data_IF_828072652109
#
_entry.id   IF_828072652109
#
_cell.length_a   1.000
_cell.length_b   1.000
_cell.length_c   1.000
_cell.angle_alpha   90.00
_cell.angle_beta   90.00
_cell.angle_gamma   90.00
#
_symmetry.space_group_name_H-M   'P 1'
#
loop_
_entity.id
_entity.type
_entity.pdbx_description
1 polymer ?
#
# COMPACT_ATOMS: atom_id res chain seq x y z
N UNK A 1 15.71 22.48 -23.65
CA UNK A 1 15.94 21.56 -22.78
C UNK A 1 15.32 21.34 -21.62
N UNK A 2 15.21 22.42 -20.61
CA UNK A 2 14.58 22.83 -19.61
C UNK A 2 13.17 23.27 -19.55
N UNK A 3 12.48 23.95 -20.51
CA UNK A 3 11.02 23.93 -20.75
C UNK A 3 10.47 22.58 -21.35
N UNK A 4 10.78 22.27 -22.17
CA UNK A 4 10.02 21.53 -23.18
C UNK A 4 10.27 20.04 -21.92
N UNK A 5 11.12 19.79 -20.65
CA UNK A 5 11.45 18.70 -20.17
C UNK A 5 10.28 18.94 -19.02
N UNK A 6 9.82 20.20 -18.08
CA UNK A 6 9.26 20.36 -17.13
C UNK A 6 8.05 20.55 -17.88
N UNK A 7 7.55 20.86 -19.24
CA UNK A 7 6.40 21.20 -20.05
C UNK A 7 5.84 19.91 -20.28
N UNK A 8 6.93 18.47 -20.46
CA UNK A 8 6.52 17.23 -20.56
C UNK A 8 6.11 16.54 -19.54
N UNK A 9 6.93 16.84 -18.33
CA UNK A 9 6.29 15.98 -17.08
C UNK A 9 5.29 16.54 -16.61
N UNK A 10 4.69 18.04 -16.49
CA UNK A 10 3.07 18.30 -16.06
C UNK A 10 2.33 17.71 -16.37
N UNK A 11 2.24 18.11 -18.50
CA UNK A 11 1.29 17.12 -19.24
C UNK A 11 1.30 15.27 -18.76
N UNK A 12 2.14 15.13 -18.85
CA UNK A 12 2.16 13.75 -18.19
C UNK A 12 1.50 13.37 -16.85
N UNK A 13 1.86 14.37 -15.85
CA UNK A 13 1.57 14.22 -14.39
C UNK A 13 -0.31 14.98 -14.46
N UNK A 14 -0.28 15.37 -15.24
CA UNK A 14 -1.84 15.75 -15.34
C UNK A 14 -2.93 14.61 -16.16
N UNK A 15 -2.20 14.02 -17.52
CA UNK A 15 -3.24 12.76 -17.81
C UNK A 15 -2.91 11.94 -16.76
N UNK A 16 -1.52 11.61 -16.56
CA UNK A 16 -2.39 10.51 -15.56
C UNK A 16 -3.44 10.75 -14.41
N UNK A 17 -3.05 11.77 -13.69
CA UNK A 17 -4.35 12.26 -12.96
C UNK A 17 -5.77 11.51 -13.51
N UNK A 18 -6.19 12.72 -14.65
CA UNK A 18 -7.09 12.61 -14.98
C UNK A 18 -7.74 10.90 -15.48
N UNK A 19 -6.48 10.46 -16.19
CA UNK A 19 -6.97 9.12 -16.18
C UNK A 19 -7.25 7.85 -15.02
N UNK A 20 -6.51 8.90 -13.65
CA UNK A 20 -6.83 8.23 -12.27
C UNK A 20 -7.97 8.30 -11.88
N UNK A 21 -8.32 9.53 -11.83
CA UNK A 21 -9.79 10.42 -11.38
C UNK A 21 -10.55 9.34 -12.23
N UNK A 22 -10.84 9.17 -13.54
CA UNK A 22 -11.41 8.11 -14.36
C UNK A 22 -11.80 7.01 -13.50
N UNK A 23 -10.64 6.65 -13.59
CA UNK A 23 -10.66 4.86 -12.84
C UNK A 23 -11.09 4.51 -11.84
N UNK A 24 -11.06 6.02 -10.47
CA UNK A 24 -12.04 6.18 -9.61
C UNK A 24 -12.97 6.09 -9.61
N UNK A 25 -13.66 7.19 -10.61
CA UNK A 25 -15.11 7.36 -10.98
C UNK A 25 -15.58 5.72 -10.70
N UNK A 26 -15.17 5.45 -12.00
CA UNK A 26 -15.85 4.04 -12.52
C UNK A 26 -15.82 2.91 -11.64
N UNK A 27 -14.74 2.74 -10.87
CA UNK A 27 -14.30 1.25 -10.01
C UNK A 27 -15.10 1.74 -8.72
N UNK A 28 -15.13 2.60 -8.08
CA UNK A 28 -16.14 2.77 -7.07
C UNK A 28 -17.60 2.89 -7.02
N UNK A 29 -18.52 2.14 -5.63
CA UNK A 29 -19.14 1.79 -5.62
C UNK A 29 -19.94 3.49 -5.19
N UNK A 30 -20.98 3.74 -5.50
CA UNK A 30 -21.48 4.99 -4.39
C UNK A 30 -22.19 4.25 -3.03
N UNK A 31 -21.96 5.54 -1.97
CA UNK A 31 -22.35 4.68 -0.99
C UNK A 31 -23.81 4.90 -0.52
N UNK A 32 -24.55 5.80 -1.34
CA UNK A 32 -26.23 5.91 -1.27
C UNK A 32 -26.87 4.18 -2.29
N UNK A 33 -25.73 3.45 -2.45
CA UNK A 33 -26.47 1.63 -3.05
C UNK A 33 -27.40 1.11 -1.43
N UNK A 34 -27.60 -0.08 -1.87
CA UNK A 34 -27.60 -1.17 -0.81
C UNK A 34 -26.47 -1.65 -0.30
N UNK A 35 -25.04 -1.30 -0.70
CA UNK A 35 -24.24 -2.32 -0.11
C UNK A 35 -23.33 -0.63 0.72
N UNK A 36 -24.03 0.14 1.22
CA UNK A 36 -23.59 1.16 1.72
C UNK A 36 -22.20 1.89 1.82
N UNK A 37 -21.50 2.09 3.14
CA UNK A 37 -20.30 2.47 3.15
C UNK A 37 -19.24 1.15 3.05
N UNK A 38 -19.40 0.13 3.51
CA UNK A 38 -19.25 -0.85 3.42
C UNK A 38 -18.62 -1.42 1.83
N UNK A 39 -19.61 -0.92 0.71
CA UNK A 39 -19.36 -1.01 -0.72
C UNK A 39 -18.16 -0.40 -0.93
N UNK A 40 -18.20 1.02 -0.82
CA UNK A 40 -17.00 2.12 -0.55
C UNK A 40 -15.75 1.63 -0.23
N UNK A 41 -15.56 0.84 0.56
CA UNK A 41 -14.43 0.52 1.78
C UNK A 41 -13.78 -0.63 0.49
N UNK A 42 -14.97 -1.70 0.42
CA UNK A 42 -14.82 -2.78 -0.30
C UNK A 42 -13.82 -2.33 -1.60
N UNK A 43 -14.42 -1.05 -2.27
CA UNK A 43 -13.72 -0.85 -3.24
C UNK A 43 -12.13 -0.43 -3.63
N UNK A 44 -12.15 0.41 -2.61
CA UNK A 44 -10.89 1.22 -2.18
C UNK A 44 -9.65 -0.36 -1.78
N UNK A 45 -10.44 -1.57 -0.99
CA UNK A 45 -9.27 -2.29 -0.32
C UNK A 45 -9.25 -3.04 -1.35
N UNK A 46 -9.71 -3.62 -2.42
CA UNK A 46 -10.05 -4.67 -2.77
C UNK A 46 -10.00 -4.19 -4.75
N UNK A 47 -8.69 -4.23 -5.10
CA UNK A 47 -8.59 -3.70 -6.13
C UNK A 47 -8.92 -4.64 -7.70
N UNK A 48 -8.88 -5.95 -7.46
CA UNK A 48 -8.63 -6.97 -8.54
C UNK A 48 -10.44 -7.66 -8.28
N UNK A 49 -10.59 -7.95 -9.84
CA UNK A 49 -11.84 -8.73 -10.14
C UNK A 49 -13.31 -8.34 -10.66
N UNK A 50 -14.62 -8.54 -10.75
CA UNK A 50 -15.67 -7.96 -10.74
C UNK A 50 -16.16 -6.72 -9.82
N UNK A 51 -16.86 -5.38 -10.31
CA UNK A 51 -17.57 -4.32 -9.92
C UNK A 51 -18.74 -4.96 -9.21
N UNK A 52 -18.48 -4.53 -7.49
CA UNK A 52 -19.43 -5.01 -6.55
C UNK A 52 -19.09 -5.67 -5.67
N UNK A 53 -20.09 -5.60 -4.13
CA UNK A 53 -19.31 -5.98 -2.84
C UNK A 53 -19.39 -7.27 -3.46
N UNK A 54 -18.34 -7.85 -2.76
CA UNK A 54 -18.26 -9.18 -2.59
C UNK A 54 -18.15 -10.00 -3.94
N UNK A 55 -17.76 -9.33 -5.01
CA UNK A 55 -17.19 -9.73 -6.36
C UNK A 55 -15.49 -9.87 -6.69
N UNK A 56 -14.74 -8.98 -5.82
CA UNK A 56 -13.36 -9.08 -5.27
C UNK A 56 -12.85 -10.51 -5.20
N UNK A 57 -11.61 -10.60 -6.31
CA UNK A 57 -10.37 -11.75 -6.49
C UNK A 57 -10.08 -11.37 -5.14
N UNK A 58 -9.91 -12.42 -4.19
CA UNK A 58 -8.74 -12.06 -3.15
C UNK A 58 -8.17 -13.55 -2.83
N UNK A 59 -6.76 -13.29 -2.70
CA UNK A 59 -5.75 -14.28 -2.26
C UNK A 59 -5.88 -14.72 -0.72
N UNK A 60 -5.85 -16.07 -0.34
CA UNK A 60 -6.20 -16.49 1.09
C UNK A 60 -5.11 -17.56 1.15
N UNK A 61 -4.34 -16.77 2.20
CA UNK A 61 -2.67 -17.11 2.56
C UNK A 61 -2.93 -18.65 2.71
N UNK A 62 -3.95 -19.19 3.61
CA UNK A 62 -4.27 -20.73 3.95
C UNK A 62 -4.30 -21.51 3.24
N UNK A 63 -4.56 -21.32 1.99
CA UNK A 63 -4.80 -22.11 0.80
C UNK A 63 -3.96 -21.77 -0.31
N UNK A 64 -3.38 -20.80 -0.40
CA UNK A 64 -2.50 -20.33 -1.39
C UNK A 64 -2.72 -20.23 -2.67
N UNK A 65 -4.29 -19.65 -2.91
CA UNK A 65 -5.28 -19.72 -3.91
C UNK A 65 -5.86 -18.50 -3.95
N UNK A 66 -6.01 -17.96 -5.36
CA UNK A 66 -7.19 -17.13 -5.41
C UNK A 66 -8.47 -17.43 -5.12
N UNK A 67 -9.75 -16.78 -5.34
CA UNK A 67 -10.66 -17.10 -4.70
C UNK A 67 -11.83 -15.65 -5.03
N UNK A 68 -13.10 -16.10 -5.22
CA UNK A 68 -13.92 -15.04 -5.25
C UNK A 68 -15.07 -15.79 -4.48
N UNK A 69 -15.64 -14.94 -3.52
CA UNK A 69 -17.04 -15.04 -2.88
C UNK A 69 -18.19 -15.34 -3.56
N UNK A 70 -18.46 -14.27 -4.91
CA UNK A 70 -19.26 -14.86 -5.60
C UNK A 70 -19.25 -15.74 -6.41
N UNK A 71 -20.79 -17.31 -6.23
CA UNK A 71 -19.83 -18.27 -7.35
C UNK A 71 -20.45 -17.66 -8.79
N UNK A 72 -20.87 -16.58 -9.09
CA UNK A 72 -21.11 -16.55 -10.87
C UNK A 72 -19.96 -15.45 -11.50
N UNK A 73 -19.18 -15.88 -10.64
CA UNK A 73 -17.96 -15.18 -11.15
C UNK A 73 -16.67 -15.88 -11.05
N UNK A 74 -15.87 -16.52 -11.91
CA UNK A 74 -14.37 -17.27 -12.31
C UNK A 74 -13.14 -16.41 -11.87
N UNK A 75 -12.34 -16.80 -11.83
CA UNK A 75 -10.67 -17.01 -11.93
C UNK A 75 -10.85 -16.69 -13.23
N UNK A 76 -9.40 -16.53 -13.68
CA UNK A 76 -8.87 -16.70 -14.95
C UNK A 76 -8.81 -17.73 -15.60
N UNK A 77 -8.95 -18.59 -16.81
CA UNK A 77 -9.13 -20.22 -17.37
C UNK A 77 -8.44 -20.70 -17.09
N UNK A 78 -6.78 -20.41 -16.07
CA UNK A 78 -5.97 -21.17 -15.60
C UNK A 78 -6.53 -21.86 -13.93
N UNK A 79 -7.68 -20.68 -13.35
CA UNK A 79 -8.11 -20.73 -12.05
C UNK A 79 -7.10 -20.31 -10.95
N UNK A 80 -5.95 -19.40 -11.30
CA UNK A 80 -4.73 -18.91 -10.50
C UNK A 80 -4.71 -17.85 -10.66
N UNK A 81 -5.30 -16.67 -11.04
CA UNK A 81 -5.03 -15.77 -11.47
C UNK A 81 -6.31 -15.08 -11.28
N UNK A 82 -6.87 -13.72 -10.60
CA UNK A 82 -7.45 -12.87 -11.39
C UNK A 82 -7.62 -12.34 -12.77
N UNK A 83 -9.04 -12.54 -12.85
CA UNK A 83 -9.24 -12.31 -14.99
C UNK A 83 -8.89 -11.34 -15.48
N UNK A 84 -8.06 -10.86 -16.20
CA UNK A 84 -7.38 -9.60 -16.52
C UNK A 84 -8.72 -8.82 -17.51
N UNK A 85 -9.54 -9.58 -18.08
CA UNK A 85 -10.60 -8.99 -18.35
C UNK A 85 -11.64 -8.98 -17.87
N UNK A 86 -11.80 -8.87 -16.38
CA UNK A 86 -12.52 -8.39 -15.63
C UNK A 86 -12.94 -6.77 -15.40
N UNK A 87 -14.14 -6.20 -15.43
CA UNK A 87 -14.17 -4.84 -15.68
C UNK A 87 -14.93 -4.40 -13.79
N UNK A 88 -14.33 -3.18 -13.80
CA UNK A 88 -15.05 -2.44 -12.58
C UNK A 88 -14.83 -2.12 -11.84
N UNK A 89 -13.70 -2.99 -11.34
CA UNK A 89 -12.58 -2.42 -10.17
C UNK A 89 -11.15 -1.75 -10.93
N UNK A 90 -10.53 -1.09 -9.79
CA UNK A 90 -9.22 -0.12 -10.49
C UNK A 90 -8.36 -0.69 -10.81
N UNK A 91 -7.93 -1.80 -10.71
CA UNK A 91 -7.07 -2.75 -10.94
C UNK A 91 -6.87 -2.48 -12.93
N UNK A 92 -8.22 -3.37 -13.17
CA UNK A 92 -8.19 -3.64 -14.55
C UNK A 92 -8.97 -2.24 -15.47
N UNK A 93 -9.25 -1.66 -14.44
CA UNK A 93 -10.01 -0.40 -14.96
C UNK A 93 -8.63 0.83 -15.65
N UNK A 94 -7.70 0.51 -15.10
CA UNK A 94 -6.83 1.07 -15.57
C UNK A 94 -5.37 1.48 -14.34
N UNK A 95 -5.24 1.43 -12.90
CA UNK A 95 -4.46 1.07 -12.35
C UNK A 95 -3.25 0.34 -12.65
N UNK A 96 -3.44 -0.68 -13.26
CA UNK A 96 -2.31 -1.56 -13.46
C UNK A 96 -1.50 -0.33 -14.94
N UNK A 97 -2.08 -0.17 -15.90
CA UNK A 97 -1.79 0.29 -16.94
C UNK A 97 -1.31 1.53 -16.30
N UNK A 98 -1.44 2.78 -15.74
CA UNK A 98 -1.07 4.16 -14.95
C UNK A 98 -0.54 4.17 -13.87
N UNK A 99 -0.41 3.01 -12.85
CA UNK A 99 0.76 2.70 -12.19
C UNK A 99 1.59 2.20 -12.78
N UNK A 100 1.97 1.13 -13.85
CA UNK A 100 3.15 1.16 -14.43
C UNK A 100 4.07 2.21 -15.16
N UNK A 101 3.00 2.66 -15.88
CA UNK A 101 3.80 4.01 -16.42
C UNK A 101 4.25 5.09 -15.05
N UNK A 102 3.27 5.12 -14.13
CA UNK A 102 4.00 5.90 -13.06
C UNK A 102 5.23 5.54 -12.59
N UNK A 103 5.31 3.89 -12.55
CA UNK A 103 6.51 3.51 -11.56
C UNK A 103 7.84 3.73 -12.71
N UNK A 104 7.91 3.69 -14.30
CA UNK A 104 8.53 3.96 -15.28
C UNK A 104 9.00 5.37 -15.29
N UNK A 105 7.91 6.46 -14.80
CA UNK A 105 7.95 8.05 -14.90
C UNK A 105 9.08 8.29 -13.26
N UNK A 106 9.46 7.34 -12.42
CA UNK A 106 10.31 7.70 -11.66
C UNK A 106 11.75 7.30 -12.10
N UNK A 107 11.88 6.61 -12.80
CA UNK A 107 13.38 6.45 -13.01
C UNK A 107 13.37 7.45 -14.33
N UNK A 108 12.22 7.88 -15.38
CA UNK A 108 13.17 9.49 -15.77
C UNK A 108 13.26 10.41 -14.94
N UNK A 109 12.26 10.67 -14.11
CA UNK A 109 12.67 12.03 -12.65
C UNK A 109 13.87 11.81 -12.66
N UNK A 110 15.11 10.46 -12.73
CA UNK A 110 16.07 10.80 -12.25
C UNK A 110 16.86 11.90 -12.92
N UNK A 111 16.65 11.92 -14.06
CA UNK A 111 17.18 12.78 -15.25
C UNK A 111 16.93 14.47 -14.53
N UNK A 112 15.63 15.05 -13.87
CA UNK A 112 15.96 16.25 -12.97
C UNK A 112 17.61 16.28 -12.05
N UNK A 113 18.17 15.23 -11.72
CA UNK A 113 19.04 15.13 -10.85
C UNK A 113 20.37 15.15 -12.05
N UNK A 114 20.40 14.39 -12.98
CA UNK A 114 21.54 14.57 -14.22
C UNK A 114 21.70 16.09 -14.62
N UNK A 115 20.76 16.69 -14.80
CA UNK A 115 20.35 18.28 -15.31
C UNK A 115 20.96 19.14 -14.45
N UNK A 116 20.28 18.85 -13.42
CA UNK A 116 21.18 19.39 -12.07
C UNK A 116 22.64 19.45 -11.74
N UNK A 117 23.27 18.25 -12.05
CA UNK A 117 24.67 17.90 -11.51
C UNK A 117 25.35 18.78 -13.24
N UNK A 118 24.83 18.34 -14.43
CA UNK A 118 25.27 19.13 -15.06
C UNK A 118 25.40 20.49 -15.25
N UNK A 119 24.54 21.21 -14.51
CA UNK A 119 24.46 22.80 -14.59
C UNK A 119 25.35 22.96 -13.49
N UNK A 120 26.70 21.85 -12.77
CA UNK A 120 27.70 21.94 -12.10
C UNK A 120 27.28 22.02 -10.58
N UNK A 121 25.77 21.97 -10.29
CA UNK A 121 25.53 21.97 -8.99
C UNK A 121 25.48 20.63 -8.21
N UNK A 122 25.65 20.80 -7.13
CA UNK A 122 25.82 19.34 -6.18
C UNK A 122 24.30 18.95 -6.09
N UNK A 123 24.04 17.43 -6.28
CA UNK A 123 22.38 17.43 -6.12
C UNK A 123 22.63 16.92 -4.36
N UNK A 124 20.89 17.40 -4.00
CA UNK A 124 20.68 17.35 -2.57
C UNK A 124 21.00 16.07 -2.64
N UNK A 125 21.58 15.54 -1.22
CA UNK A 125 21.05 14.33 -0.75
C UNK A 125 19.80 13.94 -0.57
N UNK A 126 18.90 15.11 -0.18
CA UNK A 126 16.95 14.74 -0.16
C UNK A 126 16.75 14.40 -1.47
N UNK A 127 17.23 14.95 -2.24
CA UNK A 127 16.52 14.55 -3.76
C UNK A 127 16.77 12.61 -4.24
N UNK A 128 18.00 12.51 -4.28
CA UNK A 128 18.56 10.96 -4.57
C UNK A 128 18.32 10.49 -3.12
N UNK A 129 17.78 10.39 -1.93
CA UNK A 129 17.20 9.54 -1.20
C UNK A 129 15.52 9.52 -2.08
N UNK A 130 14.71 11.06 -1.72
CA UNK A 130 13.36 10.55 -2.20
C UNK A 130 13.15 9.81 -3.25
N UNK A 131 14.33 10.33 -4.31
CA UNK A 131 13.78 9.20 -5.76
C UNK A 131 13.97 8.09 -6.03
N UNK A 132 15.43 7.51 -4.64
CA UNK A 132 15.74 5.80 -4.81
C UNK A 132 14.51 5.55 -3.84
N UNK A 133 13.77 5.90 -2.84
CA UNK A 133 13.00 5.84 -2.04
C UNK A 133 11.74 5.00 -3.25
N UNK A 134 11.36 6.15 -3.83
CA UNK A 134 9.62 6.38 -4.62
C UNK A 134 10.20 4.87 -5.65
N UNK A 135 11.43 4.96 -5.94
CA UNK A 135 11.27 3.27 -7.06
C UNK A 135 11.25 2.44 -6.66
N UNK A 136 11.56 2.39 -5.51
CA UNK A 136 11.98 1.10 -4.59
C UNK A 136 10.43 0.84 -4.18
N UNK A 137 9.47 1.87 -3.56
CA UNK A 137 8.27 1.80 -2.71
C UNK A 137 7.28 1.76 -3.79
N UNK A 138 7.33 2.41 -5.08
CA UNK A 138 6.66 1.90 -5.93
C UNK A 138 6.69 0.55 -6.89
N UNK A 139 7.63 0.16 -6.99
CA UNK A 139 7.93 -1.23 -7.46
C UNK A 139 6.86 -2.58 -6.37
N UNK A 140 7.28 -2.40 -4.96
CA UNK A 140 7.08 -3.22 -4.33
C UNK A 140 5.32 -2.77 -4.43
N UNK A 141 4.72 -1.68 -4.56
CA UNK A 141 3.38 -1.30 -4.39
C UNK A 141 2.57 -1.98 -5.97
N UNK A 142 3.00 -1.93 -7.30
CA UNK A 142 3.21 -2.74 -8.07
C UNK A 142 2.86 -4.38 -8.18
N UNK A 143 4.19 -4.66 -7.79
CA UNK A 143 4.61 -5.99 -7.79
C UNK A 143 3.39 -6.92 -6.50
N UNK A 144 3.21 -6.23 -5.65
CA UNK A 144 2.19 -7.13 -4.45
C UNK A 144 1.00 -6.68 -4.58
N UNK A 145 0.58 -6.10 -5.92
CA UNK A 145 -0.83 -5.28 -6.03
C UNK A 145 -1.41 -4.57 -4.90
N UNK A 146 -0.53 -3.81 -3.94
CA UNK A 146 -0.91 -3.18 -2.99
C UNK A 146 -2.24 -2.37 -2.72
N UNK A 147 -3.11 -2.53 -1.99
CA UNK A 147 -4.36 -1.17 -2.59
C UNK A 147 -4.38 -0.11 -2.72
N UNK A 148 -3.50 0.33 -1.62
CA UNK A 148 -2.95 2.41 -1.47
C UNK A 148 -2.06 2.79 -2.34
N UNK A 149 -1.87 1.78 -3.06
CA UNK A 149 -1.03 2.44 -4.55
C UNK A 149 -1.36 3.43 -5.52
N UNK A 150 -3.28 3.00 -5.33
CA UNK A 150 -3.91 4.06 -6.28
C UNK A 150 -3.78 5.43 -5.78
N UNK A 151 -3.49 5.62 -4.64
CA UNK A 151 -3.99 6.78 -3.98
C UNK A 151 -2.94 7.70 -4.21
N UNK A 152 -1.35 6.86 -4.17
CA UNK A 152 -0.03 7.21 -4.36
C UNK A 152 0.14 7.56 -5.80
N UNK A 153 0.20 6.89 -6.62
CA UNK A 153 -0.74 7.70 -8.28
C UNK A 153 -1.51 8.78 -8.28
N UNK A 154 -2.43 8.61 -8.02
CA UNK A 154 -3.65 9.56 -7.88
C UNK A 154 -2.55 11.31 -7.40
N UNK A 155 -2.29 11.40 -6.15
CA UNK A 155 -2.17 12.64 -5.22
C UNK A 155 -1.07 12.94 -6.23
N UNK A 156 0.07 11.87 -5.83
CA UNK A 156 1.57 12.39 -6.43
C UNK A 156 1.26 13.07 -7.74
N UNK A 157 0.48 12.34 -8.83
CA UNK A 157 0.66 12.71 -9.90
C UNK A 157 0.17 13.92 -10.07
N UNK A 158 -1.06 14.57 -9.30
CA UNK A 158 -1.84 15.72 -9.15
C UNK A 158 -0.97 16.74 -8.75
N UNK A 159 -0.51 16.30 -7.28
CA UNK A 159 0.67 17.70 -7.05
C UNK A 159 2.56 17.73 -7.73
N UNK A 160 2.72 16.75 -8.72
CA UNK A 160 3.28 17.06 -9.49
C UNK A 160 2.94 17.47 -10.82
N UNK A 161 1.70 17.71 -11.37
CA UNK A 161 1.33 18.28 -12.17
C UNK A 161 1.73 19.64 -11.76
N UNK A 162 1.36 20.10 -10.94
CA UNK A 162 0.86 21.57 -10.24
C UNK A 162 2.67 22.03 -10.23
N UNK A 163 3.13 21.32 -9.22
CA UNK A 163 4.76 21.49 -9.40
C UNK A 163 5.61 21.62 -10.81
N UNK A 164 5.37 21.03 -11.82
CA UNK A 164 6.13 20.87 -13.19
C UNK A 164 5.46 22.28 -13.66
N UNK A 165 4.24 22.38 -13.09
CA UNK A 165 3.45 23.27 -13.70
C UNK A 165 3.98 25.26 -13.20
N UNK A 166 4.42 24.69 -12.16
CA UNK A 166 5.17 25.79 -11.60
C UNK A 166 6.23 26.09 -12.05
N UNK A 167 7.27 25.14 -11.83
CA UNK A 167 8.76 25.36 -12.73
C UNK A 167 8.66 25.57 -13.95
N UNK A 168 7.73 24.77 -15.05
CA UNK A 168 7.40 25.94 -16.30
C UNK A 168 7.13 27.15 -16.33
N UNK A 169 6.39 27.75 -15.29
CA UNK A 169 5.96 29.01 -15.51
C UNK A 169 7.01 30.26 -14.87
N UNK A 170 7.98 29.61 -14.22
CA UNK A 170 9.56 30.05 -13.82
C UNK A 170 10.45 30.09 -14.30
N UNK A 171 10.50 29.28 -15.21
CA UNK A 171 11.05 28.82 -16.39
C UNK A 171 10.95 29.86 -18.05
N UNK A 172 9.49 30.16 -18.17
CA UNK A 172 9.33 31.17 -19.10
C UNK A 172 9.59 33.10 -17.95
N UNK A 173 9.87 32.89 -17.30
CA UNK A 173 10.21 34.48 -16.64
C UNK A 173 9.02 35.14 -15.56
N UNK A 174 8.02 34.24 -15.51
CA UNK A 174 6.70 34.57 -14.53
C UNK A 174 6.85 35.03 -13.40
N UNK A 175 7.00 36.25 -13.02
CA UNK A 175 7.19 36.14 -11.18
C UNK A 175 5.92 35.77 -10.56
N UNK A 176 6.09 34.72 -10.05
CA UNK A 176 5.36 33.97 -9.18
C UNK A 176 5.43 34.78 -7.80
N UNK A 177 4.23 34.73 -7.23
CA UNK A 177 3.94 34.92 -5.52
C UNK A 177 4.99 34.29 -4.53
N UNK A 178 5.73 34.69 -3.31
CA UNK A 178 5.90 33.65 -2.39
C UNK A 178 4.78 32.83 -1.99
N UNK A 179 3.26 33.50 -1.82
CA UNK A 179 2.51 32.97 -0.87
C UNK A 179 2.00 31.38 -1.75
N UNK A 180 2.50 30.95 -3.66
CA UNK A 180 2.16 30.06 -3.91
C UNK A 180 3.05 29.38 -4.05
N UNK A 181 4.53 29.42 -3.76
CA UNK A 181 5.63 28.73 -3.42
C UNK A 181 5.80 27.80 -1.92
N UNK A 182 4.68 29.09 -1.08
CA UNK A 182 4.42 28.42 0.16
C UNK A 182 4.19 27.40 0.45
N UNK A 183 2.50 27.47 -0.80
CA UNK A 183 1.12 26.35 -0.65
C UNK A 183 2.15 25.12 -1.29
N UNK A 184 2.53 25.84 -2.24
CA UNK A 184 3.32 24.06 -3.24
C UNK A 184 4.29 23.42 -1.86
N UNK A 185 4.85 23.94 -1.19
CA UNK A 185 5.39 22.70 -0.15
C UNK A 185 4.21 22.56 0.83
N UNK A 186 3.14 23.49 1.24
CA UNK A 186 2.57 22.58 2.00
C UNK A 186 1.68 21.62 1.65
N UNK A 187 1.48 21.63 0.67
CA UNK A 187 0.65 20.21 -0.35
C UNK A 187 1.46 19.37 -0.27
N UNK A 188 2.92 19.47 -0.78
CA UNK A 188 3.59 18.72 -0.58
C UNK A 188 4.02 17.38 0.35
N UNK A 189 4.18 18.68 1.67
CA UNK A 189 4.43 17.96 3.18
C UNK A 189 2.69 17.85 3.42
N UNK A 190 1.75 17.88 3.23
CA UNK A 190 0.44 17.27 3.46
C UNK A 190 0.04 15.66 2.99
N UNK A 191 0.74 15.20 1.46
CA UNK A 191 0.45 14.22 0.83
C UNK A 191 1.24 12.87 1.44
N UNK A 192 2.69 13.78 2.06
CA UNK A 192 3.39 12.47 3.17
C UNK A 192 2.34 12.68 4.43
N UNK A 193 2.57 13.40 4.78
CA UNK A 193 1.72 12.96 6.37
C UNK A 193 0.62 12.22 5.96
N UNK A 194 -0.53 12.81 5.07
CA UNK A 194 -1.90 12.19 5.10
C UNK A 194 -1.43 10.64 4.35
N UNK A 195 -0.95 10.70 3.31
CA UNK A 195 -0.46 9.31 2.69
C UNK A 195 0.06 8.19 3.30
N UNK A 196 1.05 8.79 4.49
CA UNK A 196 1.39 7.54 5.48
C UNK A 196 0.48 6.64 6.34
N UNK A 197 -0.24 7.92 7.16
CA UNK A 197 -1.70 7.61 7.97
C UNK A 197 -2.76 7.09 6.90
N UNK A 198 -3.07 6.97 5.61
CA UNK A 198 -3.94 6.23 4.73
C UNK A 198 -3.47 4.90 4.11
N UNK A 199 -1.97 4.70 4.03
CA UNK A 199 -1.34 3.53 3.93
C UNK A 199 -1.61 2.86 5.24
N UNK A 200 -0.81 3.15 6.33
CA UNK A 200 -1.14 2.45 7.50
C UNK A 200 -2.73 2.01 7.79
N UNK A 201 -3.84 3.16 7.81
CA UNK A 201 -4.86 2.69 7.70
C UNK A 201 -5.60 0.88 7.26
N UNK A 202 -5.08 0.70 5.96
CA UNK A 202 -5.24 -0.23 5.15
C UNK A 202 -4.82 -1.44 6.18
N UNK A 203 -3.56 -1.33 6.60
CA UNK A 203 -3.29 -2.33 8.29
C UNK A 203 -4.35 -3.00 8.84
N UNK A 204 -5.18 -1.94 9.21
CA UNK A 204 -6.17 -2.22 10.27
C UNK A 204 -7.54 -2.06 10.07
N UNK A 205 -7.79 -1.64 8.71
CA UNK A 205 -9.02 -1.57 8.02
C UNK A 205 -10.06 -3.25 8.03
N UNK A 206 -11.01 -3.33 8.80
CA UNK A 206 -11.72 -4.74 8.56
C UNK A 206 -13.26 -4.31 8.42
N UNK A 207 -13.90 -4.89 7.82
CA UNK A 207 -15.63 -4.62 6.96
C UNK A 207 -16.36 -6.14 6.59
N UNK A 208 -17.35 -6.05 7.10
CA UNK A 208 -18.22 -7.19 6.72
C UNK A 208 -18.62 -7.05 5.36
N UNK A 209 -18.20 -8.47 4.75
CA UNK A 209 -19.05 -8.89 3.18
C UNK A 209 -20.25 -10.10 3.44
N UNK A 210 -20.91 -9.64 2.32
CA UNK A 210 -21.84 -10.65 2.43
C UNK A 210 -21.13 -11.88 1.52
N UNK A 211 -21.13 -13.27 1.91
CA UNK A 211 -20.45 -13.88 1.38
C UNK A 211 -21.27 -15.21 1.52
N UNK A 212 -21.71 -16.43 0.32
CA UNK A 212 -22.46 -17.23 0.01
C UNK A 212 -21.74 -18.71 0.85
N UNK A 213 -21.98 -18.92 1.59
CA UNK A 213 -21.53 -19.97 2.37
C UNK A 213 -22.39 -21.10 2.13
N UNK A 214 -21.94 -22.75 1.93
CA UNK A 214 -22.76 -23.93 1.61
C UNK A 214 -23.04 -24.46 2.73
N UNK A 215 -24.43 -24.60 3.32
CA UNK A 215 -24.98 -25.28 4.76
C UNK A 215 -25.81 -26.81 3.60
N UNK A 216 -25.45 -27.93 4.51
CA UNK A 216 -25.81 -29.21 4.20
C UNK A 216 -27.69 -29.12 5.01
N UNK A 217 -28.36 -29.09 4.05
CA UNK A 217 -29.84 -29.14 4.14
C UNK A 217 -30.60 -30.48 4.28
N UNK A 218 -30.81 -30.95 5.79
CA UNK A 218 -31.67 -32.24 5.48
C UNK A 218 -32.95 -32.33 4.97
N UNK A 219 -33.45 -32.32 4.05
CA UNK A 219 -34.72 -32.15 3.05
C UNK A 219 -35.45 -33.75 4.13
N UNK A 220 -36.09 -33.85 4.98
CA UNK A 220 -36.53 -35.03 5.43
C UNK A 220 -38.24 -35.18 4.03
N UNK A 221 -37.96 -35.54 3.04
CA UNK A 221 -39.28 -36.07 2.63
C UNK A 221 -39.96 -36.95 3.74
N UNK A 222 -41.07 -37.01 4.04
CA UNK A 222 -42.01 -37.41 4.29
C UNK A 222 -42.38 -38.59 3.45
N UNK A 223 -42.55 -39.47 3.23
CA UNK A 223 -43.23 -40.35 2.24
C UNK A 223 -44.93 -40.18 2.30
N UNK A 224 -45.12 -39.19 1.93
CA UNK A 224 -46.50 -38.75 1.17
C UNK A 224 -47.69 -39.89 1.14
N UNK A 225 -48.56 -40.29 1.90
CA UNK A 225 -49.75 -41.59 1.51
C UNK A 225 -49.72 -41.61 0.10
N UNK A 226 -49.63 -41.20 -1.22
CA UNK A 226 -49.42 -41.14 -2.53
C UNK A 226 -48.51 -42.37 -3.13
N UNK A 227 -47.11 -42.72 -2.00
CA UNK A 227 -46.47 -43.81 -2.62
C UNK A 227 -47.14 -45.12 -1.85
N UNK A 228 -48.21 -45.20 -0.96
CA UNK A 228 -48.82 -46.31 -0.57
C UNK A 228 -50.23 -46.23 -1.52
N UNK A 229 -50.61 -45.52 -2.25
CA UNK A 229 -51.80 -44.80 -3.23
C UNK A 229 -51.45 -46.12 -4.41
N UNK A 230 -49.79 -45.83 -5.01
CA UNK A 230 -49.46 -46.48 -5.82
C UNK A 230 -49.35 -47.59 -6.35
N UNK A 231 -49.44 -48.51 -4.69
CA UNK A 231 -49.00 -49.68 -5.07
C UNK A 231 -51.22 -50.31 -4.24
N UNK A 232 -52.00 -49.44 -4.33
CA UNK A 232 -53.08 -50.11 -4.43
C UNK A 232 -53.89 -49.71 -5.85
N UNK A 233 -53.20 -49.48 -6.62
CA UNK A 233 -53.34 -49.33 -8.21
C UNK A 233 -52.96 -50.57 -8.86
N UNK A 234 -52.36 -51.18 -8.74
CA UNK A 234 -51.94 -52.77 -9.36
C UNK A 234 -53.09 -54.00 -9.81
N UNK A 235 -53.41 -54.66 -11.01
CA UNK A 235 -54.34 -55.11 -10.87
C UNK A 235 -53.42 -56.48 -11.03
N UNK A 236 -54.70 -57.61 -9.81
CA UNK A 236 -53.77 -58.72 -9.56
C UNK A 236 -54.46 -59.86 -10.78
N UNK A 237 -53.08 -59.69 -12.17
CA UNK A 237 -53.14 -60.67 -13.31
C UNK A 237 -51.92 -60.88 -13.44
N UNK A 238 -51.69 -62.18 -13.87
CA UNK A 238 -50.62 -62.67 -14.09
C UNK A 238 -50.71 -62.80 -15.71
N UNK A 239 -49.71 -62.02 -16.58
CA UNK A 239 -48.58 -62.34 -17.66
C UNK A 239 -48.08 -61.52 -18.72
N UNK A 240 -46.17 -61.87 -18.46
CA UNK A 240 -45.82 -61.43 -19.76
C UNK A 240 -45.58 -59.62 -20.39
N UNK A 241 -44.15 -59.19 -19.73
CA UNK A 241 -43.81 -58.59 -20.81
C UNK A 241 -43.26 -57.36 -20.01
N UNK A 242 -42.37 -57.37 -19.85
CA UNK A 242 -41.57 -55.85 -19.83
C UNK A 242 -41.37 -54.71 -18.33
N UNK A 243 -40.01 -54.73 -17.52
CA UNK A 243 -39.21 -54.12 -16.51
C UNK A 243 -39.84 -53.08 -16.86
N UNK A 244 -40.65 -52.38 -15.21
CA UNK A 244 -40.20 -50.92 -15.09
C UNK A 244 -39.53 -51.94 -13.43
N UNK A 245 -38.31 -50.92 -13.43
CA UNK A 245 -37.37 -50.89 -11.92
C UNK A 245 -38.14 -50.57 -10.82
N UNK A 246 -39.03 -50.62 -10.05
CA UNK A 246 -39.29 -50.47 -8.77
C UNK A 246 -38.75 -50.83 -7.71
N UNK A 247 -38.19 -50.09 -7.25
CA UNK A 247 -37.45 -50.47 -5.84
C UNK A 247 -38.29 -51.36 -5.28
N UNK A 248 -37.10 -52.71 -4.81
CA UNK A 248 -37.22 -53.86 -3.62
C UNK A 248 -37.82 -53.53 -2.78
N UNK A 249 -39.27 -53.52 -2.40
CA UNK A 249 -40.02 -53.41 -1.51
C UNK A 249 -39.38 -54.91 -0.75
N UNK A 250 -38.83 -54.94 0.41
CA UNK A 250 -38.67 -55.81 0.62
C UNK A 250 -39.72 -56.93 0.98
N UNK A 251 -39.32 -58.21 1.26
CA UNK A 251 -40.83 -59.35 1.11
C UNK A 251 -41.69 -59.76 2.73
N UNK A 252 -41.25 -58.38 3.49
CA UNK A 252 -41.75 -58.02 4.93
C UNK A 252 -42.81 -57.34 4.59
N UNK A 253 -42.56 -56.11 3.80
CA UNK A 253 -43.35 -54.62 3.41
C UNK A 253 -44.85 -55.01 2.94
N UNK A 254 -44.39 -56.34 1.59
CA UNK A 254 -45.78 -56.38 0.88
C UNK A 254 -46.74 -57.75 1.70
N UNK A 255 -45.84 -58.30 2.88
CA UNK A 255 -46.63 -59.45 3.76
C UNK A 255 -47.79 -58.38 4.83
N UNK A 256 -47.38 -57.41 5.01
CA UNK A 256 -47.79 -56.42 5.99
C UNK A 256 -48.60 -56.12 5.76
N UNK A 257 -48.72 -55.73 4.22
CA UNK A 257 -49.84 -54.55 3.45
C UNK A 257 -50.95 -55.40 2.82
N UNK A 258 -50.46 -56.96 3.07
CA UNK A 258 -52.04 -57.53 2.42
C UNK A 258 -52.66 -58.00 4.13
N UNK A 259 -51.76 -58.17 5.21
CA UNK A 259 -52.24 -57.98 6.52
C UNK A 259 -53.32 -57.07 6.95
N UNK A 260 -52.76 -56.03 6.61
CA UNK A 260 -53.85 -54.62 6.95
C UNK A 260 -55.19 -54.35 6.27
N UNK A 261 -54.99 -54.85 4.50
CA UNK A 261 -56.02 -54.78 3.74
C UNK A 261 -56.53 -55.94 4.46
N UNK A 262 -56.45 -57.09 4.82
CA UNK A 262 -57.45 -57.91 4.97
C UNK A 262 -58.00 -57.38 6.34
N UNK A 263 -57.71 -56.96 7.28
CA UNK A 263 -57.88 -56.43 8.22
C UNK A 263 -59.28 -54.89 7.99
N UNK A 264 -58.88 -54.37 7.79
CA UNK A 264 -59.37 -53.19 6.57
C UNK A 264 -61.03 -53.36 5.94
N UNK A 265 -60.62 -55.09 5.49
CA UNK A 265 -62.08 -55.51 5.08
C UNK A 265 -62.77 -55.87 5.84
N UNK A 266 -62.28 -56.28 7.06
CA UNK A 266 -63.27 -56.80 8.33
C UNK A 266 -62.42 -58.25 7.93
N UNK A 267 -62.37 -59.16 7.27
CA UNK A 267 -61.79 -60.57 7.41
C UNK A 267 -60.44 -60.82 8.59
N UNK A 268 -60.36 -60.34 9.70
CA UNK A 268 -59.78 -60.96 10.85
C UNK A 268 -59.25 -62.13 10.65
N UNK A 269 -59.99 -63.27 10.41
CA UNK A 269 -59.12 -64.49 10.54
C UNK A 269 -58.42 -65.05 9.09
N UNK A 270 -58.38 -63.91 8.38
CA UNK A 270 -57.62 -64.11 6.97
C UNK A 270 -56.57 -63.64 7.07
N UNK A 271 -56.91 -62.20 7.98
CA UNK A 271 -55.16 -61.99 8.49
C UNK A 271 -54.41 -62.03 8.93
N UNK A 272 -54.68 -63.20 10.16
CA UNK A 272 -54.10 -63.78 10.65
C UNK A 272 -53.26 -64.77 10.34
N UNK A 273 -53.70 -65.36 9.22
CA UNK A 273 -52.80 -66.27 8.81
C UNK A 273 -51.71 -65.96 7.47
N UNK A 274 -51.29 -64.20 8.01
CA UNK A 274 -50.15 -63.63 6.70
C UNK A 274 -48.70 -63.75 7.74
N UNK A 275 -48.73 -64.47 7.68
CA UNK A 275 -47.19 -64.40 8.11
C UNK A 275 -45.76 -64.08 7.42
N UNK A 276 -44.95 -63.28 8.31
CA UNK A 276 -43.60 -62.97 7.90
C UNK A 276 -42.99 -64.25 6.84
N UNK A 277 -41.80 -63.76 5.98
CA UNK A 277 -41.36 -65.07 5.85
C UNK A 277 -39.77 -65.85 6.54
N UNK A 278 -40.29 -65.37 7.83
CA UNK A 278 -39.77 -66.37 9.15
C UNK A 278 -40.94 -66.95 10.11
N UNK A 279 -42.04 -66.70 9.60
CA UNK A 279 -43.39 -67.79 10.69
C UNK A 279 -43.40 -66.77 12.12
N UNK A 280 -42.91 -65.04 12.03
CA UNK A 280 -43.29 -64.55 13.29
C UNK A 280 -44.35 -63.74 12.97
N UNK A 281 -45.06 -63.21 14.31
CA UNK A 281 -45.95 -62.44 14.06
C UNK A 281 -45.66 -60.66 13.56
N UNK A 282 -46.14 -59.63 12.84
CA UNK A 282 -45.47 -58.69 12.86
C UNK A 282 -45.72 -57.54 14.25
N UNK A 283 -44.49 -57.66 15.18
CA UNK A 283 -44.99 -57.17 16.30
C UNK A 283 -43.43 -55.84 16.63
N UNK A 284 -42.58 -55.89 15.95
CA UNK A 284 -41.80 -54.74 15.65
C UNK A 284 -40.69 -54.41 14.75
N UNK A 285 -40.92 -55.05 13.74
CA UNK A 285 -40.99 -54.39 12.41
C UNK A 285 -41.83 -52.74 11.66
N UNK A 286 -42.27 -52.71 12.57
CA UNK A 286 -43.39 -51.72 12.07
C UNK A 286 -43.04 -50.20 12.57
N UNK A 287 -42.44 -50.46 13.67
CA UNK A 287 -41.59 -49.10 14.10
C UNK A 287 -40.32 -48.87 13.77
N UNK A 288 -39.40 -49.74 12.89
CA UNK A 288 -38.73 -49.29 12.16
C UNK A 288 -38.68 -48.70 10.56
N UNK A 289 -39.82 -49.21 9.86
CA UNK A 289 -40.37 -49.10 8.77
C UNK A 289 -41.13 -47.64 8.88
N UNK A 290 -41.78 -47.36 10.12
CA UNK A 290 -42.18 -45.86 9.78
C UNK A 290 -40.94 -44.60 10.29
N UNK A 291 -39.93 -45.14 10.75
CA UNK A 291 -38.99 -44.21 10.64
C UNK A 291 -37.84 -44.14 10.01
N UNK A 292 -38.24 -44.71 8.58
CA UNK A 292 -36.92 -44.32 7.69
C UNK A 292 -37.69 -43.28 7.11
N UNK A 293 -37.22 -42.05 7.53
CA UNK A 293 -37.90 -40.87 6.99
C UNK A 293 -36.04 -40.64 6.33
N UNK A 294 -36.35 -40.81 5.01
CA UNK A 294 -34.84 -40.68 4.00
C UNK A 294 -34.70 -39.49 3.78
N UNK A 295 -33.79 -38.82 4.67
CA UNK A 295 -33.12 -37.40 4.87
C UNK A 295 -32.50 -37.34 3.53
N UNK A 296 -32.89 -36.54 2.59
CA UNK A 296 -32.35 -36.10 1.10
C UNK A 296 -31.08 -35.00 1.63
N UNK A 297 -29.70 -35.46 1.58
CA UNK A 297 -29.03 -34.14 1.81
C UNK A 297 -28.81 -33.79 0.69
N UNK A 298 -29.46 -32.13 0.66
CA UNK A 298 -28.90 -31.43 -0.64
C UNK A 298 -28.03 -29.98 -0.16
N UNK A 299 -27.46 -29.56 -0.35
CA UNK A 299 -25.85 -28.93 -0.30
C UNK A 299 -27.03 -27.11 -1.00
N UNK A 300 -27.94 -26.61 0.13
CA UNK A 300 -27.94 -25.65 -0.41
C UNK A 300 -26.86 -24.12 0.23
N UNK A 301 -27.21 -22.83 -0.47
CA UNK A 301 -26.74 -21.88 -0.01
C UNK A 301 -27.39 -20.80 0.81
N UNK A 302 -26.70 -19.86 1.18
CA UNK A 302 -26.97 -19.03 2.53
C UNK A 302 -26.25 -18.26 2.61
N UNK A 303 -26.40 -16.55 2.11
CA UNK A 303 -25.48 -15.26 2.40
C UNK A 303 -25.29 -15.12 4.01
N UNK A 304 -24.23 -15.00 4.54
CA UNK A 304 -23.70 -14.44 5.79
C UNK A 304 -22.79 -13.21 5.69
N UNK A 305 -22.67 -12.66 6.88
CA UNK A 305 -21.64 -11.80 7.18
C UNK A 305 -20.51 -11.82 7.36
N UNK A 306 -19.47 -12.16 7.23
CA UNK A 306 -18.12 -12.41 7.18
C UNK A 306 -17.09 -11.39 7.20
N UNK A 307 -16.73 -11.26 8.50
CA UNK A 307 -15.42 -10.62 8.34
C UNK A 307 -14.31 -10.46 7.49
N UNK A 308 -13.71 -9.21 6.70
CA UNK A 308 -12.75 -9.91 5.79
C UNK A 308 -11.83 -8.61 6.00
N UNK A 309 -10.45 -8.11 6.06
CA UNK A 309 -9.40 -7.45 6.53
C UNK A 309 -9.52 -6.71 4.47
N UNK A 310 -8.82 -5.51 4.81
CA UNK A 310 -8.73 -4.72 3.56
C UNK A 310 -7.52 -5.90 3.02
N UNK A 311 -5.99 -6.00 3.79
CA UNK A 311 -5.20 -6.63 3.07
C UNK A 311 -5.36 -8.11 2.86
N UNK A 312 -5.03 -8.89 1.69
CA UNK A 312 -5.25 -10.70 1.69
C UNK A 312 -3.72 -11.08 1.96
N UNK A 313 -2.56 -10.46 1.66
CA UNK A 313 -1.53 -10.96 1.41
C UNK A 313 -0.23 -10.69 2.58
N UNK A 314 0.76 -11.04 3.46
CA UNK A 314 1.75 -10.07 3.74
C UNK A 314 2.88 -9.94 2.89
N UNK A 315 2.59 -9.79 1.65
CA UNK A 315 3.38 -9.01 0.18
C UNK A 315 2.71 -7.78 0.43
N UNK A 316 1.38 -7.46 0.43
CA UNK A 316 0.33 -5.96 0.40
C UNK A 316 1.12 -5.59 1.82
N UNK A 317 1.03 -5.82 2.83
CA UNK A 317 1.77 -5.28 3.95
C UNK A 317 2.99 -5.11 4.17
N UNK A 318 3.98 -6.23 3.98
CA UNK A 318 5.67 -6.11 2.98
C UNK A 318 5.29 -4.22 2.75
N UNK A 319 4.94 -4.27 1.29
CA UNK A 319 4.79 -2.75 0.20
C UNK A 319 4.16 -1.73 1.19
N UNK A 320 3.27 -1.99 1.83
CA UNK A 320 3.21 -0.45 2.51
C UNK A 320 3.90 -0.37 4.31
N UNK A 321 4.67 -1.40 5.05
CA UNK A 321 5.31 -1.31 5.87
C UNK A 321 7.09 -0.93 5.37
N UNK A 322 7.30 -1.29 4.49
CA UNK A 322 8.60 -0.49 3.84
C UNK A 322 8.23 0.69 3.12
N UNK A 323 7.20 1.68 2.71
CA UNK A 323 6.74 2.47 1.72
C UNK A 323 6.84 3.40 3.26
N UNK A 324 6.19 2.95 4.26
CA UNK A 324 6.12 3.82 5.73
C UNK A 324 7.28 3.84 6.46
N UNK A 325 8.38 2.75 6.20
CA UNK A 325 9.47 2.69 6.92
C UNK A 325 10.62 3.71 5.74
N UNK A 326 10.66 3.72 4.91
CA UNK A 326 11.19 5.08 4.17
C UNK A 326 11.08 6.16 4.51
N UNK A 327 9.82 6.24 4.35
CA UNK A 327 9.41 7.68 4.38
C UNK A 327 9.44 8.80 6.30
N UNK A 328 9.34 8.03 6.78
CA UNK A 328 9.46 8.05 8.15
C UNK A 328 10.78 9.51 8.34
N UNK A 329 11.71 8.87 8.13
CA UNK A 329 12.87 10.05 7.59
C UNK A 329 12.42 11.32 7.33
N UNK A 330 11.90 11.23 5.87
CA UNK A 330 11.92 12.31 5.29
C UNK A 330 10.46 13.17 5.98
N UNK A 331 9.40 12.56 6.00
CA UNK A 331 8.29 13.13 7.07
C UNK A 331 8.67 13.61 8.18
N UNK A 332 9.53 13.45 8.83
CA UNK A 332 10.29 13.90 10.17
C UNK A 332 10.98 15.04 9.29
N UNK A 333 11.66 15.14 8.94
CA UNK A 333 12.10 16.53 8.50
C UNK A 333 12.01 17.23 8.37
N UNK A 334 10.52 17.24 7.01
CA UNK A 334 9.37 18.29 7.22
C UNK A 334 8.65 18.29 7.73
N UNK A 335 8.01 17.51 8.49
CA UNK A 335 7.38 18.44 9.46
C UNK A 335 7.65 19.04 10.45
N UNK A 336 9.62 18.82 10.72
CA UNK A 336 10.19 19.71 11.82
C UNK A 336 10.02 20.92 10.80
N UNK A 337 10.21 20.85 9.40
CA UNK A 337 10.77 22.40 8.98
C UNK A 337 9.37 23.06 8.79
N UNK A 338 8.41 21.97 8.68
CA UNK A 338 7.20 22.50 8.69
C UNK A 338 6.27 23.48 10.18
N UNK A 339 6.62 22.70 11.03
CA UNK A 339 6.69 23.18 12.59
C UNK A 339 7.75 24.66 12.58
N UNK A 340 8.60 24.32 12.29
CA UNK A 340 10.00 25.84 12.68
C UNK A 340 9.35 27.23 11.80
N UNK A 341 8.50 26.80 10.66
CA UNK A 341 8.11 28.04 8.94
C UNK A 341 7.36 28.51 9.89
N UNK A 342 5.69 27.66 10.14
CA UNK A 342 4.57 27.66 11.03
C UNK A 342 4.77 28.37 12.07
N UNK A 343 4.96 27.96 12.68
CA UNK A 343 4.70 27.98 14.53
C UNK A 343 5.45 28.62 14.97
N UNK A 344 7.31 28.27 14.19
CA UNK A 344 8.41 29.49 14.57
C UNK A 344 8.11 30.99 14.79
N UNK A 345 7.40 30.90 14.54
CA UNK A 345 6.78 32.43 14.14
C UNK A 345 5.84 33.22 15.53
N UNK A 346 5.25 31.91 15.80
CA UNK A 346 4.38 32.82 17.15
C UNK A 346 5.37 32.06 18.31
N UNK A 347 6.50 31.43 18.40
CA UNK A 347 7.68 31.09 19.53
C UNK A 347 8.92 32.27 19.78
N UNK A 348 9.22 32.78 18.41
CA UNK A 348 10.33 33.63 18.08
C UNK A 348 9.97 35.13 19.00
N UNK A 349 8.69 35.69 19.35
CA UNK A 349 8.44 36.67 19.75
C UNK A 349 8.65 36.74 21.56
N UNK A 350 8.71 35.34 21.79
CA UNK A 350 8.74 35.36 23.51
C UNK A 350 9.88 34.83 24.14
N UNK A 351 10.74 33.60 23.28
CA UNK A 351 11.78 33.13 23.46
C UNK A 351 12.95 33.98 23.70
N UNK A 352 12.97 34.75 22.70
CA UNK A 352 14.43 35.78 22.79
C UNK A 352 14.62 36.12 23.73
N UNK A 353 13.32 36.97 24.79
CA UNK A 353 13.82 37.78 25.98
C UNK A 353 14.44 36.76 26.77
N UNK A 354 13.59 35.31 27.18
CA UNK A 354 14.01 34.81 28.55
C UNK A 354 15.45 33.79 28.04
N UNK A 355 15.92 33.28 26.73
CA UNK A 355 16.60 33.20 26.62
C UNK A 355 18.26 33.66 26.79
N UNK A 356 18.03 34.93 26.19
CA UNK A 356 18.73 35.98 26.15
C UNK A 356 19.07 36.51 27.65
N UNK A 357 18.42 36.72 28.56
CA UNK A 357 18.69 37.01 29.80
C UNK A 357 19.15 36.23 31.08
N UNK A 358 18.92 34.42 30.34
CA UNK A 358 19.30 33.49 30.92
C UNK A 358 20.81 33.64 30.76
N UNK A 359 21.46 33.60 29.30
CA UNK A 359 22.55 33.32 28.46
C UNK A 359 23.41 34.42 29.08
N UNK A 360 22.64 35.93 29.13
CA UNK A 360 23.85 36.92 29.77
C UNK A 360 23.86 37.12 31.60
N UNK A 361 22.83 36.26 31.57
CA UNK A 361 23.07 35.86 33.27
C UNK A 361 23.72 34.91 33.67
N UNK A 362 23.82 33.61 32.87
CA UNK A 362 25.12 32.41 32.48
C UNK A 362 26.62 33.14 32.34
N UNK A 363 26.87 33.65 31.18
CA UNK A 363 28.09 34.90 30.52
C UNK A 363 28.93 35.59 31.90
N UNK A 364 27.51 36.50 32.86
CA UNK A 364 28.02 37.33 33.69
C UNK A 364 28.39 36.44 34.91
N UNK A 365 27.81 34.91 35.14
CA UNK A 365 28.14 34.44 36.37
C UNK A 365 29.44 33.56 36.02
N UNK A 366 29.67 33.32 34.70
CA UNK A 366 31.17 32.78 34.21
C UNK A 366 32.24 33.67 34.40
N UNK A 367 32.11 35.13 34.15
CA UNK A 367 33.21 35.80 34.29
C UNK A 367 33.67 35.97 35.47
N UNK A 368 32.41 35.71 36.65
CA UNK A 368 32.78 36.41 38.40
C UNK A 368 33.63 35.49 38.32
N UNK A 369 33.28 33.89 38.41
CA UNK A 369 34.14 32.77 38.30
C UNK A 369 35.33 32.55 37.82
N UNK A 370 35.39 32.91 36.49
CA UNK A 370 37.21 33.20 36.38
C UNK A 370 38.01 34.12 37.04
N UNK A 371 37.00 35.48 37.26
CA UNK A 371 38.24 36.32 38.17
C UNK A 371 38.42 35.64 39.44
N UNK A 372 37.21 34.60 39.67
CA UNK A 372 37.74 33.47 41.59
C UNK A 372 39.35 32.79 41.07
N UNK A 373 39.07 32.16 40.05
CA UNK A 373 40.04 30.74 40.09
C UNK A 373 41.30 32.10 39.49
N UNK A 374 41.35 33.12 38.42
CA UNK A 374 42.56 34.28 38.24
C UNK A 374 43.45 34.73 39.55
N UNK A 375 42.56 34.43 40.51
CA UNK A 375 42.67 35.59 41.78
C UNK A 375 43.81 34.22 43.20
N UNK A 376 43.36 32.62 42.47
CA UNK A 376 43.54 31.95 42.87
C UNK A 376 44.88 30.88 42.54
N UNK A 377 45.07 31.61 41.99
CA UNK A 377 46.56 31.06 40.50
C UNK A 377 47.50 32.48 41.01
N UNK A 378 47.18 33.37 41.07
CA UNK A 378 47.88 34.69 41.61
C UNK A 378 48.80 34.76 43.07
N UNK A 379 48.07 33.90 43.60
CA UNK A 379 48.60 33.75 45.46
C UNK A 379 49.45 32.26 45.41
N UNK A 380 49.88 31.41 44.53
CA UNK A 380 50.53 30.77 44.09
C UNK A 380 51.51 30.58 42.96
N UNK A 381 52.08 31.91 43.04
CA UNK A 381 52.92 32.11 41.79
C UNK A 381 54.00 33.07 42.15
N UNK A 382 53.93 33.43 43.87
CA UNK A 382 55.03 34.56 44.11
C UNK A 382 55.80 34.53 45.45
N UNK A 383 56.21 33.07 45.09
CA UNK A 383 57.42 33.07 46.27
C UNK A 383 59.15 32.32 45.03
N UNK A 384 58.71 32.28 43.61
CA UNK A 384 60.22 32.22 42.98
C UNK A 384 60.76 33.42 42.00
N UNK A 385 62.03 33.88 42.35
CA UNK A 385 62.74 34.72 41.59
C UNK A 385 62.68 35.60 41.94
N UNK A 386 63.46 36.50 43.01
CA UNK A 386 64.14 37.69 42.64
C UNK A 386 65.14 37.18 41.98
N UNK A 387 66.04 38.32 40.79
CA UNK A 387 66.99 38.78 40.20
C UNK A 387 66.34 39.77 39.47
N UNK A 388 67.64 40.87 39.71
CA UNK A 388 68.04 41.86 38.83
C UNK A 388 67.71 42.94 37.68
N UNK A 389 67.55 44.32 38.39
CA UNK A 389 67.16 45.32 36.83
C UNK A 389 67.90 45.87 35.96
N UNK A 390 67.10 46.56 35.38
CA UNK A 390 67.27 47.95 35.04
C UNK A 390 66.65 48.63 33.80
N UNK A 391 66.14 49.57 33.54
CA UNK A 391 65.10 50.32 32.57
C UNK A 391 65.11 51.39 31.95
N UNK A 392 63.94 52.16 31.52
CA UNK A 392 63.47 52.64 31.09
C UNK A 392 64.15 53.17 29.62
N UNK A 393 63.76 54.00 28.49
CA UNK A 393 62.64 55.48 28.39
C UNK A 393 61.47 55.19 26.96
N UNK A 394 60.69 55.85 27.41
CA UNK A 394 59.34 56.75 26.78
C UNK A 394 59.44 57.74 25.76
N UNK A 395 59.20 57.97 24.87
CA UNK A 395 58.61 59.41 24.32
C UNK A 395 58.21 59.03 22.65
N UNK A 396 57.38 59.95 22.39
CA UNK A 396 56.19 60.41 22.26
C UNK A 396 56.28 62.07 21.10
N UNK A 397 56.40 61.99 19.50
CA UNK A 397 55.38 63.12 18.89
C UNK A 397 55.72 62.60 17.51
N UNK A 398 54.57 63.19 17.05
CA UNK A 398 54.00 64.34 16.12
C UNK A 398 54.98 64.81 15.22
N UNK A 399 55.07 64.39 13.93
CA UNK A 399 54.63 65.63 13.03
C UNK A 399 54.35 65.72 11.35
N UNK A 400 53.47 66.45 10.65
CA UNK A 400 52.94 66.26 9.47
C UNK A 400 53.63 66.44 8.03
N UNK A 401 52.99 66.40 6.98
CA UNK A 401 53.25 67.24 5.79
C UNK A 401 54.23 65.94 4.78
N UNK A 402 54.13 66.00 3.64
CA UNK A 402 52.88 66.53 2.68
C UNK A 402 53.51 65.95 1.20
N UNK A 403 52.94 65.99 -0.25
CA UNK A 403 53.31 65.80 -1.51
C UNK A 403 53.76 64.82 -2.44
N UNK A 404 52.84 64.05 -3.37
CA UNK A 404 53.34 63.13 -4.10
C UNK A 404 54.22 64.19 -5.41
N UNK A 405 54.79 63.83 -6.66
CA UNK A 405 54.53 63.00 -7.55
C UNK A 405 55.79 62.30 -8.15
N UNK A 406 55.55 61.83 -9.06
CA UNK A 406 55.95 61.28 -10.09
C UNK A 406 57.01 60.38 -10.85
N UNK A 407 56.96 59.53 -11.83
CA UNK A 407 58.18 58.58 -12.48
C UNK A 407 58.62 59.24 -13.47
N UNK A 408 60.03 58.28 -13.88
CA UNK A 408 59.97 57.34 -15.29
C UNK A 408 60.62 56.12 -15.36
N UNK A 409 60.67 55.16 -16.00
CA UNK A 409 61.83 54.13 -16.76
C UNK A 409 63.00 54.66 -17.10
N UNK A 410 63.68 53.51 -18.16
CA UNK A 410 63.14 52.65 -18.54
C UNK A 410 64.75 51.41 -18.13
N UNK A 411 64.45 49.89 -19.25
CA UNK A 411 65.71 49.39 -19.70
C UNK A 411 66.24 47.81 -18.89
N UNK A 412 66.32 46.45 -19.51
CA UNK A 412 66.19 46.31 -20.98
C UNK A 412 67.04 44.61 -20.80
N UNK A 413 66.87 43.74 -21.80
CA UNK A 413 67.96 42.97 -22.32
C UNK A 413 67.54 41.51 -21.08
N UNK A 414 67.95 40.43 -21.57
CA UNK A 414 67.77 39.57 -23.06
C UNK A 414 68.10 38.55 -23.04
N UNK A 415 67.81 37.46 -23.83
CA UNK A 415 68.90 36.20 -24.47
C UNK A 415 68.56 35.26 -23.51
N UNK A 416 68.84 33.86 -23.63
CA UNK A 416 68.86 33.27 -24.89
C UNK A 416 68.69 31.46 -24.88
N UNK A 417 67.77 30.60 -25.02
CA UNK A 417 68.12 29.22 -26.09
C UNK A 417 68.35 28.18 -25.74
N UNK A 418 67.63 27.06 -25.86
CA UNK A 418 68.06 25.35 -26.77
C UNK A 418 68.37 24.52 -25.53
N UNK A 419 68.19 23.11 -25.44
CA UNK A 419 67.20 22.55 -27.17
C UNK A 419 67.18 20.80 -26.18
N UNK A 420 66.19 20.36 -26.68
CA UNK A 420 66.79 18.76 -27.14
C UNK A 420 66.48 17.74 -25.88
N UNK A 421 65.63 16.33 -26.64
CA UNK A 421 66.02 15.05 -26.17
C UNK A 421 65.01 14.46 -25.06
N UNK A 422 64.49 13.34 -25.57
CA UNK A 422 63.53 12.65 -26.40
C UNK A 422 63.09 10.93 -26.43
N UNK A 423 62.39 11.01 -26.74
CA UNK A 423 61.99 9.58 -26.78
C UNK A 423 61.83 8.27 -25.76
N UNK A 424 60.69 7.42 -25.50
CA UNK A 424 60.53 6.66 -26.71
C UNK A 424 59.32 5.41 -26.13
N UNK A 425 58.57 5.25 -26.67
CA UNK A 425 57.95 3.50 -26.37
C UNK A 425 57.47 2.89 -25.72
N UNK A 426 56.28 1.75 -25.16
CA UNK A 426 55.69 1.34 -25.88
C UNK A 426 54.46 0.06 -25.14
N UNK A 427 53.52 0.23 -25.57
CA UNK A 427 53.18 -1.25 -25.21
C UNK A 427 52.93 -1.77 -23.43
N UNK A 428 51.51 -2.58 -23.29
CA UNK A 428 50.53 -3.55 -24.22
C UNK A 428 49.61 -4.21 -23.21
N UNK A 429 47.95 -4.22 -23.85
CA UNK A 429 47.08 -4.68 -22.82
C UNK A 429 47.16 -6.05 -22.58
N UNK A 430 46.20 -6.71 -21.20
CA UNK A 430 45.53 -7.63 -21.49
C UNK A 430 43.93 -7.55 -21.07
N UNK A 431 43.33 -8.19 -21.65
CA UNK A 431 41.56 -8.69 -21.34
C UNK A 431 41.76 -9.90 -20.50
N UNK A 432 40.43 -10.50 -19.59
CA UNK A 432 39.56 -11.93 -19.51
C UNK A 432 38.83 -11.44 -18.37
N UNK A 433 37.65 -11.21 -18.65
CA UNK A 433 36.15 -12.19 -18.29
C UNK A 433 36.16 -13.64 -17.93
N UNK A 434 35.35 -13.69 -16.88
CA UNK A 434 34.60 -14.89 -16.79
C UNK A 434 33.38 -14.85 -15.83
N UNK A 435 32.05 -15.77 -16.11
CA UNK A 435 31.09 -15.57 -16.31
C UNK A 435 30.42 -16.72 -14.91
N UNK A 436 29.07 -16.62 -14.41
CA UNK A 436 28.73 -17.30 -14.07
C UNK A 436 26.51 -16.50 -13.73
#
# INVERSE_FOLDING_TARGET
MVIAHNGFLAIYSAWTLVGMIYCLRVSIVGWNTVSGLAGTVDSFCKINGPRGIGNAASYNQASHAWSITNQTFHLAADDLAPDPTDVGRLWNEGLAFYGWLFYISKFYEVIDTFIILAKGKKSSLLQTYHHAGAMLCMWAGIRYMSSPIWMFVTVNSGIHAIMYTFYLCTALGIKINKRIKQTLTTMQITQFVVGVIFALAHLFVAYQLPVTVPYVAKLGTVVSSAALSAVSALPLEASAGKSIATASASAGTAAWLKKAALRAAGREGLAENVLTQKGQGFGHEVAEALHQVVFTEETRFRTELQWTNCLDTSGQAFAILLNCAYLAPLTGLFVRFFIKAYFGQMGGRRRSSISEVATRSFRAASKGLSRQVEQMHSVRGQEESQDQAKPAVKAEADNRQGEAPATPSPNEGGTSVEEVTGAGDSKRAADANESL
#
